data_IF_005497891879
#
_entry.id   IF_005497891879
#
_cell.length_a   1.000
_cell.length_b   1.000
_cell.length_c   1.000
_cell.angle_alpha   90.00
_cell.angle_beta   90.00
_cell.angle_gamma   90.00
#
_symmetry.space_group_name_H-M   'P 1'
#
loop_
_entity.id
_entity.type
_entity.pdbx_description
1 polymer ?
#
# COMPACT_ATOMS: atom_id res chain seq x y z
N UNK A 1 17.60 -6.28 -4.27
CA UNK A 1 16.41 -5.80 -3.86
C UNK A 1 16.10 -4.86 -4.24
N UNK A 2 16.04 -4.35 -5.85
CA UNK A 2 14.93 -3.67 -6.38
C UNK A 2 14.45 -4.55 -7.79
N UNK A 3 14.39 -5.45 -7.79
CA UNK A 3 13.29 -6.42 -8.78
C UNK A 3 12.14 -5.20 -9.37
N UNK A 4 12.07 -3.87 -9.47
CA UNK A 4 10.83 -3.12 -10.00
C UNK A 4 10.32 -3.89 -10.89
N UNK A 5 9.33 -4.48 -11.54
CA UNK A 5 8.18 -5.15 -12.18
C UNK A 5 8.17 -4.15 -13.26
N UNK A 6 7.91 -4.24 -14.71
CA UNK A 6 7.66 -3.83 -15.18
C UNK A 6 6.03 -3.20 -15.29
N UNK A 7 4.94 -3.94 -14.63
CA UNK A 7 3.93 -3.85 -13.91
C UNK A 7 3.58 -2.63 -12.57
N UNK A 8 4.77 -3.01 -11.73
CA UNK A 8 5.31 -1.53 -11.07
C UNK A 8 5.42 -0.31 -11.40
N UNK A 9 5.92 -0.48 -12.83
CA UNK A 9 6.15 0.71 -12.95
C UNK A 9 4.98 1.59 -14.19
N UNK A 10 4.55 0.71 -14.25
CA UNK A 10 2.97 0.97 -15.38
C UNK A 10 2.44 1.69 -14.09
N UNK A 11 2.16 0.76 -13.10
CA UNK A 11 1.11 1.15 -11.63
C UNK A 11 1.65 2.20 -11.27
N UNK A 12 2.66 3.10 -11.15
CA UNK A 12 3.55 4.08 -10.70
C UNK A 12 2.97 5.03 -11.87
N UNK A 13 3.37 5.01 -12.97
CA UNK A 13 2.98 5.32 -13.75
C UNK A 13 1.42 6.51 -14.22
N UNK A 14 0.77 5.60 -13.86
CA UNK A 14 -0.98 5.65 -13.56
C UNK A 14 -0.58 6.46 -12.38
N UNK A 15 -0.44 6.34 -10.80
CA UNK A 15 -0.55 6.57 -10.13
C UNK A 15 -0.17 8.62 -10.63
N UNK A 16 0.94 8.43 -10.79
CA UNK A 16 1.44 10.03 -11.53
C UNK A 16 1.08 10.27 -12.58
N UNK A 17 0.31 9.54 -13.19
CA UNK A 17 -0.57 10.51 -14.28
C UNK A 17 -1.88 11.15 -13.52
N UNK A 18 -1.94 10.51 -12.72
CA UNK A 18 -3.72 11.28 -11.39
C UNK A 18 -2.93 12.14 -10.56
N UNK A 19 -1.97 12.06 -10.03
CA UNK A 19 -1.78 13.16 -8.90
C UNK A 19 -1.31 13.92 -9.29
N UNK A 20 -0.13 13.86 -10.72
CA UNK A 20 0.78 14.90 -11.03
C UNK A 20 -0.25 16.01 -12.20
N UNK A 21 -0.88 14.66 -13.32
CA UNK A 21 -1.51 15.24 -14.57
C UNK A 21 -0.53 14.74 -15.69
N UNK A 22 -1.52 14.40 -16.51
CA UNK A 22 -1.08 13.69 -18.08
C UNK A 22 -0.03 14.61 -18.57
N UNK A 23 -0.24 16.34 -18.26
CA UNK A 23 0.51 17.06 -19.47
C UNK A 23 1.64 17.60 -17.95
N UNK A 24 1.72 17.26 -17.04
CA UNK A 24 3.01 17.85 -16.09
C UNK A 24 4.19 16.75 -16.03
N UNK A 25 3.86 15.20 -15.83
CA UNK A 25 4.79 14.12 -16.07
C UNK A 25 5.83 13.88 -16.72
N UNK A 26 5.27 14.12 -18.12
CA UNK A 26 6.34 14.24 -19.24
C UNK A 26 7.27 15.57 -19.52
N UNK A 27 6.77 16.18 -18.63
CA UNK A 27 7.83 17.60 -18.12
C UNK A 27 8.72 17.27 -17.49
N UNK A 28 8.69 16.58 -16.43
CA UNK A 28 9.45 16.42 -15.00
C UNK A 28 9.78 14.90 -15.78
N UNK A 29 9.59 14.24 -16.45
CA UNK A 29 10.33 13.35 -16.84
C UNK A 29 11.63 13.86 -17.85
N UNK A 30 11.22 14.66 -19.10
CA UNK A 30 12.25 15.22 -19.75
C UNK A 30 13.27 15.87 -18.89
N UNK A 31 12.90 16.37 -17.63
CA UNK A 31 13.99 17.38 -16.94
C UNK A 31 14.91 16.01 -16.28
N UNK A 32 14.13 15.54 -15.56
CA UNK A 32 15.01 14.37 -14.79
C UNK A 32 15.87 13.52 -16.01
N UNK A 33 15.42 13.10 -16.80
CA UNK A 33 16.24 12.62 -18.27
C UNK A 33 17.48 13.67 -18.87
N UNK A 34 17.01 14.99 -18.68
CA UNK A 34 17.93 15.48 -19.34
C UNK A 34 19.29 16.02 -18.18
N UNK A 35 18.91 15.73 -16.84
CA UNK A 35 19.86 15.90 -15.86
C UNK A 35 20.63 14.41 -15.86
N UNK A 36 20.11 13.50 -15.57
CA UNK A 36 20.72 11.96 -16.19
C UNK A 36 21.56 12.09 -17.13
N UNK A 37 20.73 12.04 -18.30
CA UNK A 37 21.56 12.41 -19.41
C UNK A 37 22.88 13.24 -19.73
N UNK A 38 22.77 14.45 -19.22
CA UNK A 38 23.94 15.22 -18.63
C UNK A 38 25.22 14.59 -17.83
N UNK A 39 24.40 13.71 -16.66
CA UNK A 39 25.54 13.39 -15.77
C UNK A 39 26.00 12.11 -16.18
N UNK A 40 24.92 11.13 -17.17
CA UNK A 40 25.94 9.83 -17.59
C UNK A 40 27.18 10.64 -18.98
N UNK A 41 27.12 11.61 -19.82
CA UNK A 41 27.49 11.80 -20.17
C UNK A 41 28.86 12.23 -19.82
N UNK A 42 29.09 13.30 -18.51
CA UNK A 42 29.86 13.72 -18.07
C UNK A 42 30.43 12.96 -17.32
N UNK A 43 30.07 11.43 -16.47
CA UNK A 43 31.10 10.08 -16.01
C UNK A 43 31.37 9.55 -17.18
N UNK A 44 30.72 9.42 -18.52
CA UNK A 44 31.75 9.00 -19.92
C UNK A 44 33.01 9.57 -20.03
N UNK A 45 32.91 11.06 -20.37
CA UNK A 45 34.36 12.18 -20.46
C UNK A 45 35.17 11.82 -19.27
N UNK A 46 35.05 11.85 -17.95
CA UNK A 46 35.76 11.75 -17.13
C UNK A 46 36.25 10.19 -16.83
N UNK A 47 35.14 9.21 -17.21
CA UNK A 47 36.12 7.43 -17.77
C UNK A 47 37.00 7.50 -18.92
N UNK A 48 36.66 8.31 -19.53
CA UNK A 48 37.63 8.37 -21.01
C UNK A 48 38.57 8.81 -20.25
N UNK A 49 39.22 9.73 -19.73
CA UNK A 49 40.38 10.69 -19.44
C UNK A 49 41.11 9.85 -18.36
N UNK A 50 40.09 9.27 -17.39
CA UNK A 50 40.48 8.21 -16.29
C UNK A 50 41.67 7.28 -17.12
N UNK A 51 40.76 6.82 -18.34
CA UNK A 51 40.69 5.34 -18.55
C UNK A 51 42.24 5.76 -19.62
N UNK A 52 42.51 6.80 -20.12
CA UNK A 52 43.46 7.36 -21.30
C UNK A 52 44.74 7.13 -19.93
N UNK A 53 44.65 8.00 -18.32
CA UNK A 53 46.07 8.22 -17.49
C UNK A 53 45.86 6.56 -16.48
N UNK A 54 45.40 5.92 -16.44
CA UNK A 54 44.76 4.94 -15.30
C UNK A 54 44.95 3.43 -15.43
N UNK A 55 46.02 3.34 -15.70
CA UNK A 55 46.78 1.84 -14.71
C UNK A 55 46.56 1.76 -13.59
N UNK A 56 45.16 1.28 -13.54
CA UNK A 56 44.67 0.40 -11.94
C UNK A 56 44.64 0.65 -10.54
N UNK A 57 46.05 2.44 -10.36
CA UNK A 57 45.31 2.50 -9.11
C UNK A 57 44.12 3.00 -8.67
N UNK A 58 43.52 4.46 -9.28
CA UNK A 58 42.58 4.97 -8.42
C UNK A 58 41.52 4.08 -8.96
N UNK A 59 41.31 3.13 -8.92
CA UNK A 59 39.84 2.23 -8.62
C UNK A 59 39.91 1.44 -7.32
N UNK A 60 41.38 1.24 -7.35
CA UNK A 60 41.37 0.30 -5.67
C UNK A 60 41.41 2.06 -4.78
N UNK A 61 42.28 2.98 -4.64
CA UNK A 61 41.67 4.51 -4.16
C UNK A 61 40.26 4.64 -3.61
N UNK A 62 39.44 4.35 -4.66
CA UNK A 62 37.92 5.02 -4.24
C UNK A 62 37.28 3.83 -3.93
N UNK A 63 37.78 2.17 -4.09
CA UNK A 63 37.33 1.59 -3.18
C UNK A 63 37.33 1.39 -1.73
N UNK A 64 38.31 1.27 -1.52
CA UNK A 64 38.58 1.63 -0.11
C UNK A 64 38.17 2.96 0.75
N UNK A 65 38.15 4.19 -0.07
CA UNK A 65 37.21 5.45 0.16
C UNK A 65 35.80 4.88 1.02
N UNK A 66 35.78 4.61 -0.19
CA UNK A 66 33.91 3.99 -0.18
C UNK A 66 33.80 3.00 1.33
N UNK A 67 34.84 1.96 1.42
CA UNK A 67 34.61 0.86 1.91
C UNK A 67 34.69 1.64 3.91
N UNK A 68 35.94 2.40 3.39
CA UNK A 68 36.04 3.35 4.80
C UNK A 68 34.30 4.47 5.86
N UNK A 69 33.96 4.64 4.32
CA UNK A 69 33.27 5.30 4.67
C UNK A 69 32.11 4.62 4.65
N UNK A 70 31.60 3.91 4.13
CA UNK A 70 30.46 2.48 4.93
C UNK A 70 30.91 1.94 6.16
N UNK A 71 31.97 1.86 6.48
CA UNK A 71 32.05 1.32 7.44
C UNK A 71 32.04 2.11 9.08
N UNK A 72 32.74 3.13 8.61
CA UNK A 72 32.18 4.11 9.29
C UNK A 72 30.76 4.69 9.16
N UNK A 73 29.99 4.57 8.70
CA UNK A 73 29.07 5.03 9.00
C UNK A 73 28.18 3.54 9.47
N UNK A 74 28.27 2.55 9.78
CA UNK A 74 28.00 1.37 9.69
C UNK A 74 28.18 1.24 11.44
N UNK A 75 29.63 1.62 12.21
CA UNK A 75 29.48 2.37 13.68
C UNK A 75 29.17 3.04 13.88
N UNK A 76 29.00 4.31 13.08
CA UNK A 76 27.67 5.57 13.80
C UNK A 76 26.30 4.79 13.65
N UNK A 77 25.75 4.36 12.84
CA UNK A 77 24.42 3.41 12.81
C UNK A 77 24.44 2.32 13.84
N UNK A 78 25.54 1.50 14.33
CA UNK A 78 24.90 0.90 15.30
C UNK A 78 25.59 1.44 16.71
N UNK A 79 26.13 2.09 16.64
CA UNK A 79 26.10 3.19 17.92
C UNK A 79 25.06 4.21 18.36
N UNK A 80 24.39 4.97 17.24
CA UNK A 80 22.93 5.33 17.40
C UNK A 80 21.46 4.45 18.09
N UNK A 81 21.45 3.32 17.42
CA UNK A 81 20.66 2.17 17.89
C UNK A 81 21.20 1.55 19.39
N UNK A 82 21.88 1.57 19.08
CA UNK A 82 22.30 1.43 21.13
C UNK A 82 22.30 2.25 21.60
N UNK A 83 22.08 3.60 21.47
CA UNK A 83 21.92 4.71 22.11
C UNK A 83 20.16 5.00 22.59
N UNK A 84 19.58 4.95 21.43
CA UNK A 84 18.19 4.57 20.77
C UNK A 84 17.41 3.38 21.69
N UNK A 85 18.23 2.32 21.69
CA UNK A 85 17.49 1.06 22.32
C UNK A 85 17.74 0.90 24.17
N UNK A 86 18.87 1.55 24.75
CA UNK A 86 18.99 1.52 25.58
C UNK A 86 17.99 2.83 26.46
N UNK A 87 17.25 4.36 25.54
CA UNK A 87 16.36 5.17 26.25
C UNK A 87 15.07 4.38 26.22
N UNK A 88 14.93 3.57 24.87
CA UNK A 88 13.50 2.81 24.82
C UNK A 88 13.21 1.61 25.93
N UNK A 89 14.32 1.12 26.30
CA UNK A 89 14.53 0.18 27.76
C UNK A 89 14.72 0.71 28.98
N UNK A 90 15.46 2.59 29.27
CA UNK A 90 14.95 3.09 30.58
C UNK A 90 13.76 3.40 30.62
N UNK A 91 12.78 4.62 29.68
CA UNK A 91 11.89 4.96 29.07
C UNK A 91 10.65 4.04 29.52
N UNK A 92 10.65 2.60 28.98
CA UNK A 92 9.90 1.08 29.13
C UNK A 92 9.83 0.63 30.17
N UNK A 93 10.93 0.78 31.00
CA UNK A 93 10.85 0.55 32.63
C UNK A 93 10.13 0.94 33.05
N UNK A 94 10.10 2.55 33.17
CA UNK A 94 9.74 3.46 34.18
C UNK A 94 7.91 3.84 33.45
N UNK A 95 7.53 3.75 32.71
CA UNK A 95 6.71 3.76 31.47
C UNK A 95 5.71 2.10 32.17
N UNK A 96 6.22 1.06 32.44
CA UNK A 96 5.58 0.14 32.95
C UNK A 96 5.40 0.13 34.73
N UNK A 97 6.31 0.51 35.33
CA UNK A 97 6.38 0.57 36.77
C UNK A 97 4.89 1.22 36.89
N UNK A 98 4.90 2.80 35.94
CA UNK A 98 3.58 3.51 35.96
C UNK A 98 2.50 3.21 35.52
N UNK A 99 2.13 2.17 35.15
CA UNK A 99 1.51 1.39 34.12
C UNK A 99 0.78 0.22 35.25
N UNK A 100 2.30 -0.34 35.82
CA UNK A 100 1.41 -1.45 36.80
C UNK A 100 1.41 -0.73 38.52
N UNK A 101 1.46 0.72 38.81
CA UNK A 101 1.23 1.50 39.77
C UNK A 101 -0.03 1.80 39.64
N UNK A 102 -1.12 2.22 38.40
CA UNK A 102 -2.15 2.62 37.65
C UNK A 102 -3.27 1.23 37.67
N UNK A 103 -2.76 0.04 37.53
CA UNK A 103 -3.58 -0.80 37.49
C UNK A 103 -4.41 -1.13 38.84
N UNK A 104 -3.76 -1.32 40.05
CA UNK A 104 -4.24 -1.42 41.13
C UNK A 104 -5.73 -0.70 41.53
N UNK A 105 -5.70 0.86 41.27
CA UNK A 105 -6.97 1.30 41.64
C UNK A 105 -8.30 0.99 40.42
N UNK A 106 -7.45 0.95 39.01
CA UNK A 106 -8.56 -0.34 38.06
C UNK A 106 -9.35 -1.08 38.20
N UNK A 107 -8.47 -2.14 38.74
CA UNK A 107 -8.82 -3.56 39.19
C UNK A 107 -9.69 -3.63 39.94
N UNK A 108 -9.64 -3.23 41.21
CA UNK A 108 -10.61 -2.52 42.33
C UNK A 108 -11.58 -2.01 41.96
N UNK A 109 -11.76 -0.70 40.95
CA UNK A 109 -12.94 -0.05 40.71
C UNK A 109 -13.66 -1.42 39.58
N UNK A 110 -13.31 -2.19 39.01
CA UNK A 110 -13.96 -3.37 38.05
C UNK A 110 -14.84 -4.28 39.40
N UNK A 111 -13.49 -4.66 40.17
CA UNK A 111 -14.24 -5.93 40.95
C UNK A 111 -15.65 -4.77 41.98
N UNK A 112 -15.56 -3.71 42.31
CA UNK A 112 -16.47 -3.06 42.90
C UNK A 112 -17.69 -3.23 42.00
N UNK A 113 -17.72 -3.01 40.43
CA UNK A 113 -18.48 -3.00 39.52
C UNK A 113 -19.56 -4.16 39.66
N UNK A 114 -18.43 -5.44 38.95
CA UNK A 114 -18.72 -6.27 38.95
C UNK A 114 -19.67 -7.03 40.19
N UNK A 115 -19.49 -6.65 41.48
CA UNK A 115 -20.07 -7.19 42.73
C UNK A 115 -21.68 -6.92 43.10
N UNK A 116 -21.80 -6.35 41.97
CA UNK A 116 -23.57 -5.36 42.19
C UNK A 116 -24.40 -6.14 41.60
N UNK A 117 -24.09 -7.05 40.71
CA UNK A 117 -25.34 -7.54 40.15
C UNK A 117 -25.53 -8.90 40.10
N UNK A 118 -26.94 -9.09 41.24
CA UNK A 118 -27.23 -10.34 41.43
C UNK A 118 -28.00 -10.80 40.22
N UNK A 119 -27.89 -12.20 39.56
CA UNK A 119 -28.56 -12.86 38.40
C UNK A 119 -29.74 -13.63 38.56
N UNK A 120 -30.73 -12.97 39.58
CA UNK A 120 -32.20 -13.47 39.33
C UNK A 120 -33.16 -12.24 38.46
N UNK A 121 -34.25 -12.80 38.55
CA UNK A 121 -35.29 -12.10 37.78
C UNK A 121 -35.02 -12.13 36.42
N UNK A 122 -34.80 -13.70 35.65
CA UNK A 122 -35.60 -13.58 33.81
C UNK A 122 -36.26 -14.91 34.19
N UNK A 123 -37.81 -14.95 34.38
CA UNK A 123 -38.26 -15.74 34.50
C UNK A 123 -39.03 -16.31 32.65
N UNK A 124 -39.13 -17.58 32.18
CA UNK A 124 -39.10 -18.34 31.38
C UNK A 124 -40.37 -18.24 31.06
N UNK A 125 -40.57 -17.62 30.04
CA UNK A 125 -42.00 -17.72 29.26
C UNK A 125 -42.66 -19.02 28.54
N UNK A 126 -43.56 -19.44 28.38
CA UNK A 126 -44.17 -20.70 28.17
C UNK A 126 -44.07 -20.89 26.38
N UNK A 127 -43.98 -22.49 26.09
CA UNK A 127 -43.67 -22.44 24.89
C UNK A 127 -45.04 -23.00 24.06
N UNK A 128 -46.13 -22.00 23.78
CA UNK A 128 -47.16 -22.22 24.00
C UNK A 128 -48.34 -21.30 22.58
N UNK A 129 -46.99 -21.20 21.32
CA UNK A 129 -47.73 -20.86 20.28
C UNK A 129 -46.67 -21.03 18.99
N UNK A 130 -47.50 -22.42 18.85
CA UNK A 130 -47.39 -22.67 16.97
C UNK A 130 -48.71 -22.37 16.17
N UNK A 131 -48.69 -22.62 14.78
CA UNK A 131 -48.93 -22.56 13.79
C UNK A 131 -50.09 -21.37 13.71
N UNK A 132 -49.56 -20.94 12.99
CA UNK A 132 -50.21 -19.91 11.14
C UNK A 132 -48.85 -20.00 10.39
N UNK A 133 -49.10 -20.37 9.25
CA UNK A 133 -48.31 -20.82 8.20
C UNK A 133 -49.03 -20.08 6.74
N UNK A 134 -48.14 -18.89 6.55
CA UNK A 134 -47.98 -18.96 5.27
C UNK A 134 -46.88 -18.53 4.51
N UNK A 135 -46.18 -19.39 3.37
CA UNK A 135 -45.07 -18.95 2.67
C UNK A 135 -44.83 -18.70 1.75
N UNK A 136 -43.76 -17.37 2.18
CA UNK A 136 -43.64 -16.17 1.30
C UNK A 136 -42.54 -17.18 0.63
N UNK A 137 -42.15 -17.29 -1.01
CA UNK A 137 -40.72 -17.62 -1.52
C UNK A 137 -40.22 -16.66 -1.14
N UNK A 138 -38.60 -17.29 -1.08
CA UNK A 138 -37.84 -16.75 -0.25
C UNK A 138 -37.14 -16.09 -1.69
N UNK A 139 -37.31 -15.00 -2.34
CA UNK A 139 -36.59 -14.75 -3.88
C UNK A 139 -34.81 -14.26 -3.53
N UNK A 140 -34.26 -15.63 -4.15
CA UNK A 140 -33.13 -15.54 -3.99
C UNK A 140 -32.07 -14.46 -4.54
N UNK A 141 -31.69 -13.57 -3.72
CA UNK A 141 -30.90 -12.21 -4.10
C UNK A 141 -29.69 -12.35 -5.08
N UNK A 142 -29.38 -14.02 -6.02
CA UNK A 142 -28.08 -13.45 -6.53
C UNK A 142 -28.13 -13.51 -8.52
N UNK A 143 -29.23 -12.58 -8.48
CA UNK A 143 -29.63 -12.22 -9.79
C UNK A 143 -29.16 -10.99 -10.07
N UNK A 144 -28.29 -10.46 -11.15
CA UNK A 144 -27.99 -9.16 -11.08
C UNK A 144 -28.74 -8.86 -12.05
N UNK A 145 -29.63 -7.75 -12.32
CA UNK A 145 -30.79 -7.34 -12.97
C UNK A 145 -29.61 -6.34 -14.17
N UNK A 146 -28.90 -6.61 -15.25
CA UNK A 146 -27.81 -5.79 -15.60
C UNK A 146 -28.10 -5.87 -17.36
N UNK A 147 -28.76 -6.53 -18.07
CA UNK A 147 -28.76 -6.41 -19.11
C UNK A 147 -30.19 -6.62 -19.76
N UNK A 148 -31.23 -6.04 -19.41
CA UNK A 148 -33.07 -6.23 -19.44
C UNK A 148 -33.28 -5.31 -20.48
N UNK A 149 -32.38 -3.98 -20.80
CA UNK A 149 -32.32 -2.72 -21.40
C UNK A 149 -31.88 -2.54 -22.89
N UNK A 150 -32.13 -3.64 -23.84
CA UNK A 150 -32.16 -3.19 -25.29
C UNK A 150 -32.90 -2.71 -25.58
N UNK A 151 -32.95 -1.23 -26.53
CA UNK A 151 -34.31 -1.03 -27.02
C UNK A 151 -34.25 -1.51 -28.55
N UNK A 152 -35.96 -1.29 -28.32
CA UNK A 152 -36.54 -2.26 -30.02
C UNK A 152 -35.95 -1.91 -30.89
N UNK A 153 -35.60 -3.02 -31.84
CA UNK A 153 -34.77 -3.20 -32.95
C UNK A 153 -35.78 -2.18 -34.03
N UNK A 154 -35.40 -1.17 -34.85
CA UNK A 154 -36.12 -0.48 -35.26
C UNK A 154 -36.23 -1.06 -36.79
N UNK A 155 -37.30 -0.96 -37.58
CA UNK A 155 -37.71 -2.28 -38.66
C UNK A 155 -37.10 -1.78 -39.52
N UNK A 156 -36.46 -2.65 -40.45
CA UNK A 156 -35.47 -2.31 -41.64
C UNK A 156 -36.19 -1.89 -42.76
N UNK A 157 -35.74 -1.06 -43.42
CA UNK A 157 -36.57 -0.41 -44.58
C UNK A 157 -36.09 -1.40 -45.78
N UNK A 158 -37.15 -1.72 -46.48
CA UNK A 158 -36.85 -2.91 -47.35
C UNK A 158 -36.23 -2.33 -49.13
N UNK A 159 -35.25 -2.69 -49.34
CA UNK A 159 -34.87 -2.56 -50.61
C UNK A 159 -35.59 -2.64 -51.73
N UNK A 160 -35.86 -2.32 -52.75
CA UNK A 160 -36.91 -2.60 -53.89
C UNK A 160 -35.98 -3.90 -54.95
N UNK A 161 -36.81 -4.75 -56.13
CA UNK A 161 -36.00 -5.71 -56.70
C UNK A 161 -35.14 -5.01 -57.65
N UNK A 162 -34.52 -5.50 -57.93
CA UNK A 162 -33.50 -5.02 -58.78
C UNK A 162 -34.35 -6.10 -60.46
N UNK A 163 -34.28 -5.03 -61.53
CA UNK A 163 -35.03 -5.81 -62.97
C UNK A 163 -34.41 -7.15 -63.27
N UNK A 164 -35.15 -8.13 -63.69
CA UNK A 164 -34.94 -9.29 -64.31
C UNK A 164 -34.22 -9.04 -66.21
N UNK A 165 -32.79 -9.46 -66.34
CA UNK A 165 -32.36 -9.31 -67.31
C UNK A 165 -31.89 -10.79 -68.32
N UNK A 166 -31.93 -10.82 -69.18
CA UNK A 166 -31.60 -12.48 -70.05
C UNK A 166 -31.36 -12.17 -71.40
#
# INVERSE_FOLDING_TARGET
>A
MFEISFGEILLIGVVALVVLGPERLPTVARTLGALVGRAQRFVATVKADIQQQANLTGLNELRQDIEDAAQSFKGQLDSEVRGVREAMEQNGAELRALADEARAPVDEAVNAIHGGLQPDLLDPLPADVEAQAEAAPVKDENQLDLFDDLPPAKPAPQPADPPSLR
#
